data_IF_014451488762
#
_entry.id   IF_014451488762
#
_cell.length_a   1.000
_cell.length_b   1.000
_cell.length_c   1.000
_cell.angle_alpha   90.00
_cell.angle_beta   90.00
_cell.angle_gamma   90.00
#
_symmetry.space_group_name_H-M   'P 1'
#
loop_
_entity.id
_entity.type
_entity.pdbx_description
1 polymer ?
#
# COMPACT_ATOMS: atom_id res chain seq x y z
N UNK A 1 7.25 20.96 -30.97
CA UNK A 1 7.94 20.44 -30.41
C UNK A 1 9.58 20.97 -29.50
N UNK A 2 9.36 21.17 -28.37
CA UNK A 2 10.75 21.71 -28.09
C UNK A 2 11.34 20.59 -26.82
N UNK A 3 12.33 20.71 -27.47
CA UNK A 3 13.54 19.48 -27.19
C UNK A 3 14.42 20.47 -25.95
N UNK A 4 14.71 19.14 -24.77
CA UNK A 4 15.76 19.23 -23.58
C UNK A 4 16.55 20.66 -23.62
N UNK A 5 16.90 21.08 -22.24
CA UNK A 5 17.82 21.34 -21.58
C UNK A 5 17.41 21.86 -19.86
N UNK A 6 18.13 21.12 -19.18
CA UNK A 6 18.99 21.32 -18.25
C UNK A 6 18.63 21.86 -17.07
N UNK A 7 18.48 21.13 -15.82
CA UNK A 7 18.76 21.46 -14.57
C UNK A 7 19.27 22.84 -13.90
N UNK A 8 18.60 23.02 -12.84
CA UNK A 8 19.22 23.83 -11.57
C UNK A 8 18.27 23.60 -10.60
N UNK A 9 19.65 22.82 -9.94
CA UNK A 9 19.16 22.88 -7.80
C UNK A 9 17.95 22.30 -7.62
N UNK A 10 17.85 21.31 -6.88
CA UNK A 10 17.42 20.94 -5.42
C UNK A 10 15.21 20.68 -5.93
N UNK A 11 15.43 20.91 -6.76
CA UNK A 11 13.48 20.61 -7.26
C UNK A 11 13.40 19.30 -7.98
N UNK A 12 12.61 18.58 -7.01
CA UNK A 12 11.90 16.77 -7.34
C UNK A 12 11.20 18.02 -8.06
N UNK A 13 10.71 17.31 -9.27
CA UNK A 13 9.78 17.68 -10.11
C UNK A 13 8.18 16.34 -9.80
N UNK A 14 7.36 16.74 -9.85
CA UNK A 14 6.09 15.85 -9.78
C UNK A 14 6.18 14.73 -10.47
N UNK A 15 6.38 15.11 -11.92
CA UNK A 15 7.06 13.83 -12.75
C UNK A 15 7.76 12.51 -12.14
N UNK A 16 8.63 13.11 -11.49
CA UNK A 16 10.07 12.47 -10.95
C UNK A 16 9.09 11.87 -9.31
N UNK A 17 8.51 11.88 -9.32
CA UNK A 17 7.73 11.52 -8.01
C UNK A 17 7.08 10.76 -8.34
N UNK A 18 5.89 10.81 -9.43
CA UNK A 18 5.06 9.52 -9.83
C UNK A 18 5.74 8.48 -10.04
N UNK A 19 6.94 8.86 -10.90
CA UNK A 19 7.73 7.90 -11.59
C UNK A 19 8.05 6.79 -10.57
N UNK A 20 8.85 7.48 -9.48
CA UNK A 20 9.28 6.61 -8.21
C UNK A 20 7.98 5.87 -7.52
N UNK A 21 7.00 6.17 -7.79
CA UNK A 21 5.45 5.65 -6.98
C UNK A 21 5.60 4.42 -7.98
N UNK A 22 5.54 4.59 -9.37
CA UNK A 22 5.12 3.28 -10.04
C UNK A 22 6.56 2.67 -10.44
N UNK A 23 7.68 2.78 -9.72
CA UNK A 23 8.71 2.03 -10.00
C UNK A 23 8.85 1.19 -8.60
N UNK A 24 8.38 1.89 -7.48
CA UNK A 24 8.17 0.62 -6.44
C UNK A 24 7.06 -0.17 -6.12
N UNK A 25 5.86 0.32 -7.34
CA UNK A 25 4.52 -0.35 -7.24
C UNK A 25 5.07 -1.52 -8.28
N UNK A 26 5.61 -1.47 -8.79
CA UNK A 26 6.11 -2.48 -9.97
C UNK A 26 6.86 -3.41 -9.26
N UNK A 27 8.04 -3.34 -8.94
CA UNK A 27 8.94 -4.42 -7.87
C UNK A 27 8.52 -4.71 -6.76
N UNK A 28 7.38 -4.38 -5.85
CA UNK A 28 6.61 -4.84 -5.15
C UNK A 28 5.44 -5.82 -5.64
N UNK A 29 5.02 -5.32 -6.85
CA UNK A 29 3.87 -5.84 -7.46
C UNK A 29 2.63 -5.26 -7.01
N UNK A 30 2.68 -4.44 -5.99
CA UNK A 30 1.30 -3.76 -5.49
C UNK A 30 1.62 -2.05 -5.42
N UNK A 31 0.56 -1.49 -4.94
CA UNK A 31 1.02 0.20 -4.38
C UNK A 31 1.68 0.30 -3.31
N UNK A 32 2.71 1.24 -3.45
CA UNK A 32 3.08 1.63 -2.58
C UNK A 32 2.56 2.19 -1.65
N UNK A 33 3.17 2.06 0.03
CA UNK A 33 2.34 2.67 0.83
C UNK A 33 3.78 3.75 1.07
N UNK A 34 3.20 5.14 2.01
CA UNK A 34 3.58 5.92 2.69
C UNK A 34 5.42 5.79 3.34
N UNK A 35 4.97 4.97 3.82
CA UNK A 35 6.47 4.07 4.36
C UNK A 35 7.20 3.32 3.46
N UNK A 36 6.52 2.87 3.02
CA UNK A 36 7.61 1.74 2.07
C UNK A 36 8.44 3.16 1.09
N UNK A 37 7.74 4.01 1.18
CA UNK A 37 8.75 5.16 -0.32
C UNK A 37 10.07 5.49 0.81
N UNK A 38 9.14 6.03 2.33
CA UNK A 38 10.57 6.63 3.27
C UNK A 38 11.39 5.48 3.64
N UNK A 39 10.89 4.39 3.17
CA UNK A 39 11.79 2.83 3.51
C UNK A 39 12.78 2.34 1.96
N UNK A 40 12.28 2.52 1.63
CA UNK A 40 12.83 1.97 -0.17
C UNK A 40 12.51 2.88 -1.23
N UNK A 41 11.93 3.88 -1.02
CA UNK A 41 11.67 4.91 -1.99
C UNK A 41 13.29 6.41 -1.99
N UNK A 42 13.25 6.63 -3.29
CA UNK A 42 14.29 7.67 -3.78
C UNK A 42 13.91 9.03 -2.88
N UNK A 43 12.51 9.32 -2.36
CA UNK A 43 12.04 10.89 -1.80
C UNK A 43 11.33 10.22 -0.90
N UNK A 44 11.74 11.09 0.07
CA UNK A 44 10.49 10.92 1.74
C UNK A 44 8.91 10.77 1.03
N UNK A 45 8.62 10.36 1.53
CA UNK A 45 6.72 10.50 1.64
C UNK A 45 6.03 12.05 2.25
N UNK A 46 6.95 13.02 3.32
CA UNK A 46 6.91 14.06 3.59
C UNK A 46 6.89 14.75 2.16
N UNK A 47 7.50 14.98 0.79
CA UNK A 47 7.66 15.71 -0.25
C UNK A 47 7.15 15.25 -1.14
N UNK A 48 6.20 13.95 -0.50
CA UNK A 48 4.65 13.76 -1.55
C UNK A 48 3.23 14.77 -0.71
N UNK A 49 3.32 14.58 0.49
CA UNK A 49 2.62 15.62 0.87
C UNK A 49 2.59 16.63 0.88
N UNK A 50 4.00 17.12 0.94
CA UNK A 50 3.98 18.81 0.68
C UNK A 50 3.72 18.65 -1.27
N UNK A 51 3.86 18.53 -1.78
CA UNK A 51 3.75 18.71 -3.11
C UNK A 51 2.22 18.37 -3.64
N UNK A 52 1.38 17.02 -3.24
CA UNK A 52 0.08 16.78 -4.05
C UNK A 52 -0.82 17.23 -2.64
N UNK A 53 -0.91 17.72 -1.84
CA UNK A 53 -1.84 17.56 -0.71
C UNK A 53 -1.83 16.41 0.73
N UNK A 54 -1.98 15.45 -0.36
CA UNK A 54 -1.97 14.23 0.30
C UNK A 54 -1.31 12.95 -0.22
N UNK A 55 -1.04 11.68 0.15
CA UNK A 55 -0.56 10.61 -0.18
C UNK A 55 -1.38 9.79 -1.51
N UNK A 56 -2.64 9.99 -0.99
CA UNK A 56 -3.71 9.74 -1.82
C UNK A 56 -4.16 10.10 -3.11
N UNK A 57 -3.59 11.39 -3.11
CA UNK A 57 -3.76 12.62 -4.28
C UNK A 57 -2.78 12.32 -5.41
N UNK A 58 -1.24 11.86 -4.27
CA UNK A 58 -0.14 11.39 -4.94
C UNK A 58 0.14 9.94 -6.01
N UNK A 59 -0.94 9.03 -5.28
CA UNK A 59 -1.30 7.59 -5.55
C UNK A 59 -2.26 7.87 -7.18
N UNK A 60 -3.00 8.69 -6.89
CA UNK A 60 -4.42 8.80 -7.76
C UNK A 60 -3.55 9.33 -9.28
N UNK A 61 -2.72 10.64 -8.56
CA UNK A 61 -1.63 11.23 -9.66
C UNK A 61 -0.51 9.96 -10.55
N UNK A 62 0.02 8.78 -9.63
CA UNK A 62 0.51 7.93 -10.39
C UNK A 62 -0.68 6.94 -11.24
N UNK A 63 -1.49 7.39 -11.40
CA UNK A 63 -2.30 6.10 -12.01
C UNK A 63 -2.95 5.06 -10.89
N UNK A 64 -3.18 5.30 -9.84
CA UNK A 64 -3.65 4.11 -8.51
C UNK A 64 -4.73 4.52 -7.68
N UNK A 65 -5.68 3.65 -7.88
CA UNK A 65 -7.09 4.03 -6.73
C UNK A 65 -6.51 4.14 -5.56
N UNK A 66 -6.89 5.71 -5.54
CA UNK A 66 -6.74 6.40 -3.68
C UNK A 66 -6.81 5.23 -2.94
N UNK A 67 -6.54 4.75 -1.85
CA UNK A 67 -7.19 4.52 -0.53
C UNK A 67 -8.20 5.06 0.15
N UNK A 68 -9.28 5.18 0.38
CA UNK A 68 -10.24 5.84 0.55
C UNK A 68 -10.19 6.29 1.65
N UNK A 69 -11.02 7.18 1.93
CA UNK A 69 -11.24 8.47 2.95
C UNK A 69 -10.92 8.23 4.03
N UNK A 70 -9.18 8.28 4.90
CA UNK A 70 -8.75 7.89 6.27
C UNK A 70 -7.44 7.47 6.35
N UNK A 71 -6.94 7.66 7.29
CA UNK A 71 -5.09 7.63 7.79
C UNK A 71 -4.85 6.29 7.06
N UNK A 72 -4.05 5.79 5.83
CA UNK A 72 -3.51 4.39 4.81
C UNK A 72 -4.26 3.30 5.67
N UNK A 73 -5.43 3.30 5.31
CA UNK A 73 -6.02 2.08 5.13
C UNK A 73 -5.69 0.98 4.78
N UNK A 74 -4.50 -0.23 5.54
CA UNK A 74 -4.19 -0.97 4.37
C UNK A 74 -5.02 -1.60 3.11
N UNK A 75 -4.84 -2.22 2.31
CA UNK A 75 -5.47 -2.63 0.95
C UNK A 75 -6.06 -4.09 1.80
N UNK A 76 -7.33 -4.29 1.36
CA UNK A 76 -7.59 -5.46 1.61
C UNK A 76 -7.16 -6.99 1.44
N UNK A 77 -6.45 -6.26 -0.19
CA UNK A 77 -5.61 -7.21 -0.77
C UNK A 77 -4.00 -7.63 -0.08
N UNK A 78 -3.63 -6.84 0.25
CA UNK A 78 -2.46 -6.37 1.32
C UNK A 78 -2.87 -7.69 2.65
N UNK A 79 -3.85 -7.05 3.68
CA UNK A 79 -4.45 -7.91 4.58
C UNK A 79 -5.04 -9.67 4.24
N UNK A 80 -5.06 -9.58 3.08
CA UNK A 80 -5.45 -10.73 2.77
C UNK A 80 -4.18 -11.90 2.29
N UNK A 81 -3.18 -10.96 1.32
CA UNK A 81 -1.94 -11.83 1.20
C UNK A 81 -1.29 -12.04 2.30
N UNK A 82 -1.56 -11.03 3.43
CA UNK A 82 -1.21 -11.11 5.07
C UNK A 82 -1.40 -12.43 5.81
N UNK A 83 -2.76 -12.61 5.79
CA UNK A 83 -3.46 -13.56 6.14
C UNK A 83 -2.99 -14.55 5.54
N UNK A 84 -2.57 -14.99 4.15
CA UNK A 84 -2.17 -16.19 3.46
C UNK A 84 -1.30 -16.55 3.38
N UNK A 85 -0.11 -15.50 4.03
CA UNK A 85 1.35 -15.57 4.25
C UNK A 85 1.39 -16.28 5.69
N UNK A 86 0.63 -16.19 5.91
CA UNK A 86 0.57 -16.39 8.15
C UNK A 86 0.02 -17.78 8.15
N UNK A 87 -1.08 -17.90 6.75
CA UNK A 87 -1.73 -19.59 6.93
C UNK A 87 -0.75 -20.27 6.56
N UNK A 88 0.11 -19.92 5.31
CA UNK A 88 1.16 -20.84 4.58
C UNK A 88 2.47 -21.28 5.73
N UNK A 89 2.73 -20.61 6.91
CA UNK A 89 3.33 -20.80 7.56
C UNK A 89 2.97 -21.12 8.85
N UNK A 90 1.97 -21.19 9.66
CA UNK A 90 1.43 -21.85 10.39
C UNK A 90 0.57 -23.15 9.96
N UNK A 91 0.74 -23.49 8.66
CA UNK A 91 -0.15 -25.21 8.30
C UNK A 91 -1.74 -25.38 8.02
N UNK A 92 -2.40 -23.99 8.65
CA UNK A 92 -3.40 -24.06 8.84
C UNK A 92 -4.10 -22.33 7.86
N UNK A 93 -5.72 -22.42 8.42
CA UNK A 93 -6.31 -20.79 8.51
C UNK A 93 -5.64 -20.52 10.02
N UNK A 94 -5.28 -18.92 9.63
CA UNK A 94 -4.92 -18.27 11.10
C UNK A 94 -5.90 -17.75 11.98
N UNK A 95 -5.64 -18.04 13.00
CA UNK A 95 -6.55 -17.22 13.94
C UNK A 95 -5.97 -15.82 14.22
N UNK A 96 -6.56 -14.88 14.82
CA UNK A 96 -6.06 -13.34 15.52
C UNK A 96 -5.07 -13.83 16.13
N UNK A 97 -4.46 -14.52 17.00
CA UNK A 97 -3.23 -15.17 17.66
C UNK A 97 -2.30 -15.17 16.79
N UNK A 98 -2.43 -15.69 16.06
CA UNK A 98 -1.47 -16.40 14.61
C UNK A 98 -0.97 -14.97 13.83
N UNK A 99 -2.08 -14.00 14.29
CA UNK A 99 -1.55 -12.57 13.23
C UNK A 99 -0.81 -11.41 13.64
N UNK A 100 -1.18 -11.86 15.03
CA UNK A 100 -0.19 -11.01 16.09
C UNK A 100 1.20 -11.70 16.70
N UNK A 101 0.80 -12.94 16.35
CA UNK A 101 2.50 -13.46 16.50
C UNK A 101 2.98 -13.30 15.01
N UNK A 102 2.69 -14.01 13.98
CA UNK A 102 3.51 -13.99 13.00
C UNK A 102 3.35 -13.03 11.93
N UNK A 103 1.84 -12.48 12.04
CA UNK A 103 1.47 -11.04 10.83
C UNK A 103 2.30 -9.68 11.17
N UNK A 104 2.26 -9.36 9.95
CA UNK A 104 3.14 -7.71 10.14
C UNK A 104 2.01 -6.65 10.47
N UNK A 105 0.44 -7.12 10.53
CA UNK A 105 -0.49 -6.32 11.13
C UNK A 105 -1.41 -6.97 12.05
N UNK A 106 -1.44 -5.94 13.13
CA UNK A 106 -2.65 -6.32 14.47
C UNK A 106 -4.19 -6.66 14.14
N UNK A 107 -3.91 -7.90 14.50
CA UNK A 107 -5.41 -8.22 14.67
C UNK A 107 -6.75 -7.51 14.45
N UNK A 108 -6.69 -6.27 15.21
CA UNK A 108 -7.80 -5.34 15.36
C UNK A 108 -8.08 -4.46 13.79
N UNK A 109 -7.00 -4.18 12.80
CA UNK A 109 -6.60 -3.56 11.66
C UNK A 109 -8.06 -4.64 10.66
N UNK A 110 -7.89 -5.95 10.57
CA UNK A 110 -8.63 -6.89 10.07
C UNK A 110 -10.34 -6.57 11.06
N UNK A 111 -10.40 -5.96 12.11
CA UNK A 111 -11.71 -6.34 12.63
C UNK A 111 -11.99 -5.04 11.95
N UNK A 112 -11.53 -3.41 11.87
CA UNK A 112 -11.65 -2.28 11.43
C UNK A 112 -12.08 -2.81 10.05
N UNK A 113 -11.20 -3.51 9.34
CA UNK A 113 -11.38 -3.37 7.42
C UNK A 113 -12.83 -4.53 7.41
N UNK A 114 -12.86 -5.74 7.94
CA UNK A 114 -13.93 -6.47 7.34
C UNK A 114 -14.65 -6.76 8.37
N UNK A 115 -15.43 -6.06 9.75
CA UNK A 115 -15.90 -6.06 10.49
C UNK A 115 -15.49 -6.69 11.72
N UNK A 116 -15.29 -7.95 11.63
CA UNK A 116 -14.34 -9.20 12.43
C UNK A 116 -13.52 -9.71 11.75
N UNK A 117 -13.23 -10.96 12.32
CA UNK A 117 -11.85 -11.69 12.02
C UNK A 117 -12.64 -13.09 11.04
N UNK A 118 -13.79 -13.07 11.80
CA UNK A 118 -14.59 -13.96 10.92
C UNK A 118 -14.76 -13.83 9.41
N UNK A 119 -15.21 -12.67 9.67
CA UNK A 119 -15.06 -12.12 8.06
C UNK A 119 -13.93 -11.80 7.21
N UNK A 120 -12.92 -11.28 7.82
CA UNK A 120 -11.61 -11.48 7.24
C UNK A 120 -11.25 -12.93 6.59
N UNK A 121 -11.94 -13.97 7.28
CA UNK A 121 -11.38 -15.31 6.89
C UNK A 121 -12.65 -15.67 5.87
N UNK A 122 -13.71 -15.12 5.77
CA UNK A 122 -13.94 -15.66 4.74
C UNK A 122 -14.25 -14.89 3.38
N UNK A 123 -13.69 -13.50 3.26
CA UNK A 123 -13.10 -13.03 1.89
C UNK A 123 -11.81 -13.58 1.57
N UNK A 124 -11.28 -13.43 3.00
CA UNK A 124 -10.13 -14.64 2.25
C UNK A 124 -10.27 -16.00 1.45
N UNK A 125 -11.56 -17.10 2.24
CA UNK A 125 -11.55 -18.32 1.25
C UNK A 125 -12.66 -18.00 -0.25
N UNK A 126 -13.11 -16.53 -0.08
CA UNK A 126 -14.19 -16.51 -1.43
C UNK A 126 -13.08 -16.11 -2.15
N UNK A 127 -11.84 -15.95 -2.25
CA UNK A 127 -10.90 -14.98 -3.25
C UNK A 127 -11.64 -13.27 -3.62
N UNK A 128 -10.70 -12.78 -4.03
CA UNK A 128 -11.13 -11.71 -4.77
C UNK A 128 -12.37 -11.72 -5.11
N UNK A 129 -13.74 -11.12 -5.36
CA UNK A 129 -14.56 -11.49 -6.27
C UNK A 129 -13.74 -10.74 -7.64
N UNK A 130 -14.28 -11.39 -8.22
CA UNK A 130 -13.65 -10.92 -9.70
C UNK A 130 -15.35 -10.80 -10.12
N UNK A 131 -15.60 -9.31 -9.92
CA UNK A 131 -16.50 -8.61 -10.80
C UNK A 131 -16.24 -8.13 -12.28
#
# INVERSE_FOLDING_TARGET
MTDDSKQTSGKISEADLLAEIQRLATEHGTKPTANLMDTEGKYASTTYFSRFGSWNTAIEEAGFEPTGPGPATIPTEELLAEVSRVASKVGRTPFAKDMAEHGAYNPETYKTRFGSWTAAIQEYQSGPTRD
#
